data_IF_224435786842
#
_entry.id   IF_224435786842
#
_cell.length_a   1.000
_cell.length_b   1.000
_cell.length_c   1.000
_cell.angle_alpha   90.00
_cell.angle_beta   90.00
_cell.angle_gamma   90.00
#
_symmetry.space_group_name_H-M   'P 1'
#
loop_
_entity.id
_entity.type
_entity.pdbx_description
1 polymer ?
#
# COMPACT_ATOMS: atom_id res chain seq x y z
N UNK A 1 -17.09 9.77 -6.82
CA UNK A 1 -15.81 10.19 -6.96
C UNK A 1 -15.05 9.57 -5.64
N UNK A 2 -14.32 8.69 -5.88
CA UNK A 2 -12.94 8.73 -4.16
C UNK A 2 -12.16 8.69 -4.52
N UNK A 3 -11.51 9.91 -4.77
CA UNK A 3 -9.94 10.51 -4.60
C UNK A 3 -9.40 10.77 -3.56
N UNK A 4 -9.53 9.74 -2.91
CA UNK A 4 -8.15 9.65 -1.72
C UNK A 4 -8.08 8.12 -1.10
N UNK A 5 -7.09 7.61 -0.95
CA UNK A 5 -6.68 6.25 -0.27
C UNK A 5 -5.40 6.81 0.60
N UNK A 6 -5.14 7.82 0.67
CA UNK A 6 -4.22 7.52 1.83
C UNK A 6 -4.16 6.75 3.13
N UNK A 7 -3.67 5.70 2.86
CA UNK A 7 -3.66 4.32 3.73
C UNK A 7 -2.95 4.29 4.98
N UNK A 8 -3.76 4.08 5.96
CA UNK A 8 -3.13 3.98 6.92
C UNK A 8 -2.22 2.98 7.36
N UNK A 9 -1.45 2.97 8.24
CA UNK A 9 -0.36 1.77 8.79
C UNK A 9 -1.26 0.72 9.11
N UNK A 10 -2.60 0.59 10.02
CA UNK A 10 -3.83 -0.26 10.25
C UNK A 10 -4.65 -0.82 8.95
N UNK A 11 -4.66 -0.26 7.95
CA UNK A 11 -5.61 -0.25 6.89
C UNK A 11 -4.93 -1.02 5.53
N UNK A 12 -3.17 -1.01 6.06
CA UNK A 12 -2.83 -2.09 4.35
C UNK A 12 -3.17 -3.23 4.13
N UNK A 13 -3.60 -3.53 3.04
CA UNK A 13 -3.97 -4.32 2.27
C UNK A 13 -2.84 -4.95 0.96
N UNK A 14 -3.01 -6.49 0.87
CA UNK A 14 -1.89 -6.81 0.14
C UNK A 14 -1.88 -5.96 -1.01
N UNK A 15 -0.82 -5.14 -2.14
CA UNK A 15 -0.86 -4.88 -3.20
C UNK A 15 -0.90 -3.33 -2.93
N UNK A 16 -1.21 -2.75 -1.84
CA UNK A 16 -1.06 -1.25 -2.02
C UNK A 16 0.63 -1.04 -1.70
N UNK A 17 0.45 0.32 -2.27
CA UNK A 17 2.38 0.61 -2.54
C UNK A 17 2.45 1.27 -1.15
N UNK A 18 3.88 1.20 -0.67
CA UNK A 18 4.47 1.91 0.83
C UNK A 18 5.33 2.69 0.67
N UNK A 19 5.60 3.95 0.94
CA UNK A 19 6.59 5.00 0.62
C UNK A 19 7.02 5.51 1.92
N UNK A 20 8.16 5.54 1.69
CA UNK A 20 9.79 6.00 2.73
C UNK A 20 10.18 6.84 2.55
N UNK A 21 10.74 7.64 3.27
CA UNK A 21 11.90 9.08 3.64
C UNK A 21 13.16 8.12 3.41
N UNK A 22 14.10 7.85 2.15
CA UNK A 22 14.86 7.48 2.81
C UNK A 22 16.65 8.09 2.74
N UNK A 23 17.00 8.93 1.21
CA UNK A 23 17.99 9.26 0.93
C UNK A 23 17.99 10.72 0.79
N UNK A 24 16.16 11.89 0.74
CA UNK A 24 16.28 12.44 0.50
C UNK A 24 14.79 13.15 1.85
N UNK A 25 14.56 14.08 2.00
CA UNK A 25 13.35 14.79 2.44
C UNK A 25 11.95 14.41 1.80
N UNK A 26 11.89 13.69 1.34
CA UNK A 26 10.97 13.75 0.06
C UNK A 26 10.85 12.18 0.20
N UNK A 27 9.15 11.23 -0.23
CA UNK A 27 9.08 10.23 -0.56
C UNK A 27 10.05 10.17 -1.61
N UNK A 28 11.12 9.01 -1.50
CA UNK A 28 12.65 8.56 -1.79
C UNK A 28 12.43 7.48 -2.03
N UNK A 29 11.95 6.76 -1.57
CA UNK A 29 11.90 4.73 -1.39
C UNK A 29 10.63 4.22 -1.74
N UNK A 30 10.42 3.13 -2.22
CA UNK A 30 8.98 2.56 -2.11
C UNK A 30 8.65 1.28 -2.37
N UNK A 31 7.84 0.34 -2.05
CA UNK A 31 7.45 -1.03 -2.04
C UNK A 31 6.33 -1.36 -2.37
N UNK A 32 5.84 -2.89 -2.27
CA UNK A 32 4.66 -3.30 -2.61
C UNK A 32 4.58 -4.02 -1.66
N UNK A 33 3.06 -3.90 -0.47
CA UNK A 33 3.05 -4.68 0.96
C UNK A 33 2.52 -5.64 0.41
N UNK A 34 3.39 -7.27 1.23
CA UNK A 34 2.45 -8.33 0.89
C UNK A 34 2.04 -9.04 2.45
N UNK A 35 1.61 -8.07 3.10
CA UNK A 35 0.58 -8.77 4.35
C UNK A 35 1.86 -8.76 5.36
N UNK A 36 1.13 -9.12 6.54
CA UNK A 36 1.62 -8.98 8.74
C UNK A 36 3.24 -8.39 8.64
N UNK A 37 2.46 -6.80 7.90
CA UNK A 37 3.62 -5.33 8.27
C UNK A 37 4.72 -5.81 7.35
N UNK A 38 4.85 -6.70 6.48
CA UNK A 38 6.04 -6.94 5.34
C UNK A 38 5.62 -6.37 3.89
N UNK A 39 6.63 -5.80 3.52
CA UNK A 39 6.63 -5.24 1.98
C UNK A 39 8.27 -5.86 1.11
N UNK A 40 7.87 -5.78 -0.04
CA UNK A 40 8.77 -6.56 -1.42
C UNK A 40 9.44 -5.09 -1.77
N UNK A 41 10.65 -5.32 -1.94
CA UNK A 41 11.50 -3.36 -2.27
C UNK A 41 12.49 -3.79 -3.49
N UNK A 42 13.17 -3.22 -3.97
CA UNK A 42 14.10 -3.08 -5.00
C UNK A 42 15.32 -1.98 -4.01
N UNK A 43 16.57 -2.64 -3.44
CA UNK A 43 17.38 -2.21 -2.25
C UNK A 43 18.72 -1.95 -2.72
N UNK A 44 19.66 -0.94 -2.77
CA UNK A 44 20.74 -0.52 -3.19
C UNK A 44 21.69 -1.75 -2.58
N UNK A 45 21.31 -2.22 -1.39
CA UNK A 45 22.67 -3.13 -0.68
C UNK A 45 21.62 -4.42 -0.99
N UNK A 46 21.02 -4.92 -1.33
CA UNK A 46 20.55 -6.22 -0.78
C UNK A 46 19.63 -6.75 -2.68
N UNK A 47 19.51 -5.88 -3.66
CA UNK A 47 18.76 -6.23 -4.29
C UNK A 47 17.07 -5.87 -4.51
N UNK A 48 16.54 -7.29 -4.53
CA UNK A 48 14.90 -7.36 -4.57
C UNK A 48 14.82 -7.94 -2.99
N UNK A 49 14.72 -7.67 -1.91
CA UNK A 49 14.13 -7.71 -0.74
C UNK A 49 13.12 -7.60 -0.13
N UNK A 50 12.77 -8.64 0.80
CA UNK A 50 11.22 -8.28 1.80
C UNK A 50 12.35 -7.35 2.93
N UNK A 51 10.89 -6.88 3.77
CA UNK A 51 11.56 -5.62 4.88
C UNK A 51 9.87 -5.42 5.57
N UNK A 52 9.58 -5.15 7.00
CA UNK A 52 8.79 -4.92 7.58
C UNK A 52 8.57 -3.52 8.00
N UNK A 53 7.32 -2.73 7.58
CA UNK A 53 6.81 -1.32 8.01
C UNK A 53 7.35 -1.30 9.13
N UNK A 54 7.29 -1.84 10.17
CA UNK A 54 6.98 -1.73 11.66
C UNK A 54 8.21 -2.01 12.15
N UNK A 55 9.24 -2.08 11.44
CA UNK A 55 10.99 -2.54 12.02
C UNK A 55 10.58 -0.87 12.61
N UNK A 56 11.61 -0.91 13.55
CA UNK A 56 11.87 0.03 14.86
C UNK A 56 12.69 0.79 14.25
N UNK A 57 14.01 0.37 13.62
CA UNK A 57 15.53 0.98 13.31
C UNK A 57 15.39 1.27 11.94
N UNK A 58 14.68 1.24 10.77
CA UNK A 58 15.13 1.47 9.87
C UNK A 58 14.15 1.77 9.07
N UNK A 59 13.47 1.08 8.80
CA UNK A 59 11.64 1.15 8.14
C UNK A 59 10.35 2.06 8.24
N UNK A 60 10.48 1.77 9.85
CA UNK A 60 9.59 2.13 10.94
C UNK A 60 9.51 3.56 10.56
N UNK A 61 10.50 4.48 11.35
CA UNK A 61 10.50 5.78 11.73
C UNK A 61 10.96 6.30 10.06
N UNK A 62 10.87 5.57 9.06
CA UNK A 62 10.84 6.66 7.38
C UNK A 62 9.79 5.97 7.35
N UNK A 63 8.51 5.27 7.45
CA UNK A 63 7.37 5.20 6.41
C UNK A 63 6.11 6.42 6.79
N UNK A 64 6.03 6.71 5.90
CA UNK A 64 5.83 8.30 4.92
C UNK A 64 4.16 7.68 4.73
N UNK A 65 3.89 6.71 4.42
CA UNK A 65 2.48 6.27 3.96
C UNK A 65 2.29 5.36 2.92
N UNK A 66 0.65 5.28 2.62
CA UNK A 66 0.65 3.98 1.75
C UNK A 66 -0.55 5.09 0.69
N UNK A 67 -0.79 4.63 -0.40
CA UNK A 67 -1.78 4.79 -1.20
C UNK A 67 -2.02 3.37 -2.15
N UNK A 68 -3.17 2.85 -2.46
CA UNK A 68 -4.38 2.01 -2.89
C UNK A 68 -4.23 2.23 -4.60
N UNK A 69 -3.10 1.38 -4.99
CA UNK A 69 -3.83 1.37 -6.66
C UNK A 69 -4.30 0.69 -7.37
N UNK A 70 -4.58 -0.71 -7.13
CA UNK A 70 -5.00 -1.49 -7.58
C UNK A 70 -6.80 -1.20 -6.67
N UNK A 71 -7.13 -0.68 -7.89
CA UNK A 71 -8.84 -0.84 -8.15
C UNK A 71 -9.68 -1.69 -8.04
N UNK A 72 -10.16 -2.13 -7.04
CA UNK A 72 -11.08 -3.75 -6.75
C UNK A 72 -10.58 -4.50 -8.27
N UNK A 73 -10.38 -5.67 -8.45
CA UNK A 73 -10.19 -6.52 -10.03
C UNK A 73 -11.67 -6.13 -10.98
N UNK A 74 -11.62 -5.84 -11.88
CA UNK A 74 -13.00 -5.55 -12.57
C UNK A 74 -14.07 -6.14 -12.35
N UNK A 75 -13.73 -7.35 -12.41
CA UNK A 75 -14.72 -8.22 -11.64
C UNK A 75 -15.12 -7.68 -9.99
N UNK A 76 -14.89 -7.43 -8.80
CA UNK A 76 -15.12 -7.19 -7.95
C UNK A 76 -15.99 -5.08 -8.25
N UNK A 77 -15.71 -4.55 -8.99
CA UNK A 77 -15.94 -3.45 -9.38
C UNK A 77 -17.50 -3.59 -9.93
N UNK A 78 -17.52 -5.12 -10.95
CA UNK A 78 -18.65 -5.04 -11.74
C UNK A 78 -19.58 -5.75 -10.32
N UNK A 79 -19.25 -6.24 -9.27
CA UNK A 79 -20.07 -7.30 -8.22
C UNK A 79 -20.73 -6.17 -7.18
N UNK A 80 -19.83 -5.28 -7.34
CA UNK A 80 -20.37 -3.97 -6.49
C UNK A 80 -21.43 -2.87 -6.97
N UNK A 81 -21.06 -2.89 -8.56
CA UNK A 81 -22.31 -2.03 -9.14
C UNK A 81 -23.61 -2.59 -9.71
N UNK A 82 -23.43 -4.21 -9.36
CA UNK A 82 -24.41 -5.22 -9.12
C UNK A 82 -25.26 -5.16 -8.32
N UNK A 83 -24.25 -5.72 -6.93
CA UNK A 83 -25.47 -5.23 -5.83
C UNK A 83 -25.88 -4.09 -5.51
N UNK A 84 -25.05 -2.98 -5.70
CA UNK A 84 -25.82 -1.31 -5.51
C UNK A 84 -27.15 -1.31 -5.98
N UNK A 85 -27.33 -1.45 -7.51
CA UNK A 85 -28.04 -1.47 -8.22
C UNK A 85 -29.67 -2.32 -7.83
N UNK A 86 -29.50 -3.71 -6.81
CA UNK A 86 -30.57 -4.34 -6.36
C UNK A 86 -30.84 -4.40 -5.44
N UNK A 87 -30.91 -3.26 -4.65
CA UNK A 87 -31.32 -2.80 -3.03
C UNK A 87 -31.78 -1.19 -3.20
N UNK A 88 -32.64 -0.67 -4.48
CA UNK A 88 -33.73 -0.04 -4.87
C UNK A 88 -34.97 -0.11 -4.35
N UNK A 89 -36.05 0.58 -3.65
CA UNK A 89 -37.22 -0.19 -2.82
C UNK A 89 -38.31 0.13 -3.67
#
# INVERSE_FOLDING_TARGET
>A
MSRKAIVQRSELVTGDLVFFETYKPVPSHSGIYIRNGQFISATSSRGIAIASVNDPFYWGPRFLGARRVLLDPPEQKVLSLFIATRNEP
#
